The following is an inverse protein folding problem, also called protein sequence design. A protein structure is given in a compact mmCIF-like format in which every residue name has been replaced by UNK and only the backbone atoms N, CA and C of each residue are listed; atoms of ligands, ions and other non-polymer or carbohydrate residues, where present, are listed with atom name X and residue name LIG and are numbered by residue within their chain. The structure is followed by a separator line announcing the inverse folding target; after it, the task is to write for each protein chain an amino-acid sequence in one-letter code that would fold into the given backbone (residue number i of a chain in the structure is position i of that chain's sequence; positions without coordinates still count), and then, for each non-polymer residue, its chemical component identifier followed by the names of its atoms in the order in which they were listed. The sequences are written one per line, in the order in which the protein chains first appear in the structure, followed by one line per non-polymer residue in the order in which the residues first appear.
data_IF_260898946941
#
_entry.id   IF_260898946941
#
_cell.length_a   1.000
_cell.length_b   1.000
_cell.length_c   1.000
_cell.angle_alpha   90.00
_cell.angle_beta   90.00
_cell.angle_gamma   90.00
#
_symmetry.space_group_name_H-M   'P 1'
#
loop_
_entity.id
_entity.type
_entity.pdbx_description
1 polymer ?
#
# COMPACT_ATOMS: atom_id res chain seq x y z
N UNK A 1 -2.18 -22.41 -10.51
CA UNK A 1 -1.59 -21.24 -10.14
C UNK A 1 -0.29 -21.14 -9.63
N UNK A 2 0.34 -21.42 -8.38
CA UNK A 2 1.26 -21.53 -7.77
C UNK A 2 2.66 -21.91 -8.72
N UNK A 3 2.10 -22.59 -9.46
CA UNK A 3 2.91 -23.18 -10.71
C UNK A 3 3.84 -21.77 -11.82
N UNK A 4 2.70 -20.89 -12.02
CA UNK A 4 2.97 -19.82 -12.85
C UNK A 4 3.74 -18.84 -12.35
N UNK A 5 3.76 -18.43 -11.00
CA UNK A 5 4.64 -18.03 -10.63
C UNK A 5 6.50 -17.95 -10.69
N UNK A 6 6.53 -19.26 -11.07
CA UNK A 6 8.14 -19.18 -10.81
C UNK A 6 8.60 -19.46 -12.50
N UNK A 7 7.68 -19.16 -13.43
CA UNK A 7 8.19 -19.21 -14.93
C UNK A 7 8.12 -17.17 -15.17
N UNK A 8 9.52 -16.88 -15.61
CA UNK A 8 9.69 -15.63 -16.19
C UNK A 8 8.95 -15.50 -17.22
N UNK A 9 8.07 -16.03 -17.84
CA UNK A 9 7.14 -15.61 -19.35
C UNK A 9 5.84 -14.98 -18.90
N UNK A 10 5.54 -15.33 -17.81
CA UNK A 10 4.17 -14.24 -16.78
C UNK A 10 4.49 -13.22 -15.84
N UNK A 11 6.17 -12.79 -15.83
CA UNK A 11 6.38 -12.00 -14.72
C UNK A 11 5.19 -10.72 -14.46
N UNK A 12 5.54 -9.97 -15.72
CA UNK A 12 4.57 -8.42 -15.56
C UNK A 12 2.91 -9.01 -15.15
N UNK A 13 2.52 -9.81 -16.01
CA UNK A 13 0.98 -10.55 -15.19
C UNK A 13 0.88 -10.57 -13.91
N UNK A 14 1.66 -11.89 -13.34
CA UNK A 14 1.89 -12.22 -12.30
C UNK A 14 2.36 -11.23 -11.31
N UNK A 15 3.06 -10.55 -11.72
CA UNK A 15 3.47 -9.16 -10.58
C UNK A 15 2.31 -8.15 -10.34
N UNK A 16 1.92 -7.81 -11.39
CA UNK A 16 0.52 -6.68 -10.67
C UNK A 16 -0.78 -7.81 -10.15
N UNK A 17 -0.85 -9.08 -10.22
CA UNK A 17 -1.59 -9.99 -9.37
C UNK A 17 -0.96 -10.27 -8.29
N UNK A 18 -0.37 -10.00 -8.03
CA UNK A 18 0.22 -10.78 -6.40
C UNK A 18 0.56 -9.06 -5.43
N UNK A 19 1.01 -8.25 -6.87
CA UNK A 19 0.79 -6.47 -5.68
C UNK A 19 -0.73 -6.55 -4.87
N UNK A 20 -1.52 -6.30 -6.01
CA UNK A 20 -2.89 -5.74 -5.72
C UNK A 20 -3.60 -6.94 -4.45
N UNK A 21 -2.98 -8.70 -4.49
CA UNK A 21 -4.21 -9.20 -4.21
C UNK A 21 -3.17 -9.44 -2.49
N UNK A 22 -1.62 -9.62 -2.57
CA UNK A 22 -1.27 -9.46 -1.04
C UNK A 22 -0.46 -8.58 -0.54
N UNK A 23 0.31 -8.32 -1.58
CA UNK A 23 1.71 -7.07 -0.97
C UNK A 23 0.98 -5.93 -0.66
N UNK A 24 0.14 -5.11 -1.22
CA UNK A 24 -0.61 -3.50 -0.91
C UNK A 24 -1.40 -3.81 -0.12
N UNK A 25 -2.50 -4.59 0.22
CA UNK A 25 -3.25 -4.87 1.14
C UNK A 25 -2.60 -5.06 2.30
N UNK A 26 -1.37 -5.95 2.57
CA UNK A 26 -0.41 -5.85 3.70
C UNK A 26 0.53 -4.88 3.90
N UNK A 27 0.82 -3.95 3.00
CA UNK A 27 1.63 -2.74 3.30
C UNK A 27 0.63 -1.68 3.68
N UNK A 28 -0.69 -1.50 3.60
CA UNK A 28 -1.71 -0.67 3.60
C UNK A 28 -1.97 -0.75 5.04
N UNK A 29 -2.20 -2.21 5.51
CA UNK A 29 -2.73 -2.47 6.68
C UNK A 29 -1.30 -2.42 7.35
N UNK A 30 0.43 -2.98 7.38
CA UNK A 30 0.97 -2.22 8.20
C UNK A 30 1.66 -0.97 8.76
N UNK A 31 1.51 -0.06 7.28
CA UNK A 31 1.77 1.23 7.29
C UNK A 31 0.53 1.94 8.40
N UNK A 32 -1.14 1.83 8.09
CA UNK A 32 -1.74 1.97 8.70
C UNK A 32 -1.50 1.65 10.56
N UNK A 33 -1.49 0.41 10.99
CA UNK A 33 -1.12 0.22 12.35
C UNK A 33 0.24 1.02 13.07
N UNK A 34 1.27 0.75 11.97
CA UNK A 34 2.62 1.66 12.15
C UNK A 34 2.45 2.94 13.07
N UNK A 35 1.67 4.34 12.05
CA UNK A 35 1.48 5.37 12.08
C UNK A 35 0.23 5.47 13.16
N UNK A 36 -0.67 4.79 13.30
CA UNK A 36 -1.13 4.07 15.10
C UNK A 36 -0.21 4.59 15.87
N UNK A 37 0.52 3.25 16.01
CA UNK A 37 1.41 2.86 17.11
C UNK A 37 1.93 4.25 17.33
N UNK A 38 3.14 4.67 16.42
CA UNK A 38 3.88 5.51 16.85
C UNK A 38 3.12 6.86 17.62
N UNK A 39 1.78 7.11 17.20
CA UNK A 39 1.47 8.25 17.80
C UNK A 39 0.92 7.67 19.32
N UNK A 40 0.31 6.41 19.47
CA UNK A 40 0.15 5.83 21.04
C UNK A 40 1.16 6.06 21.67
N UNK A 41 2.31 5.84 21.17
CA UNK A 41 3.64 5.39 21.91
C UNK A 41 4.61 7.21 22.73
N UNK A 42 3.72 8.10 21.38
CA UNK A 42 4.63 9.37 21.49
C UNK A 42 3.04 10.10 22.68
N UNK A 43 2.37 9.56 23.04
CA UNK A 43 1.15 10.03 23.34
C UNK A 43 1.27 9.40 24.78
N UNK A 44 1.95 8.29 24.89
CA UNK A 44 2.03 7.88 26.48
C UNK A 44 3.35 7.88 27.20
N UNK A 45 4.25 8.62 26.29
CA UNK A 45 5.43 9.07 26.82
C UNK A 45 4.98 10.75 27.35
N UNK A 46 4.14 11.03 26.76
CA UNK A 46 3.84 12.22 26.62
C UNK A 46 2.49 12.17 27.91
N UNK A 47 2.53 11.64 28.81
CA UNK A 47 1.58 11.82 30.02
C UNK A 47 0.83 13.09 30.32
N UNK A 48 -0.40 13.35 29.75
CA UNK A 48 -1.03 14.16 30.16
C UNK A 48 -1.55 15.12 29.00
N UNK A 49 -2.95 15.18 28.36
CA UNK A 49 -3.74 16.37 27.81
C UNK A 49 -3.13 17.46 26.92
N UNK A 50 -2.03 17.25 26.17
CA UNK A 50 -1.55 18.56 25.98
C UNK A 50 -1.32 19.26 24.52
N UNK A 51 -2.08 18.31 23.47
CA UNK A 51 -2.47 18.32 21.81
C UNK A 51 -3.78 19.33 21.70
N UNK A 52 -3.70 20.39 22.32
CA UNK A 52 -5.42 20.90 21.56
C UNK A 52 -5.13 21.14 20.18
N UNK A 53 -4.73 20.49 19.23
CA UNK A 53 -4.86 20.21 18.13
C UNK A 53 -6.11 19.54 17.73
N UNK A 54 -7.38 20.04 16.80
CA UNK A 54 -8.10 19.19 16.46
C UNK A 54 -7.68 17.87 16.15
N UNK A 55 -8.79 16.72 16.38
CA UNK A 55 -8.33 15.24 15.81
C UNK A 55 -8.66 15.16 14.25
N UNK A 56 -9.36 16.19 13.82
CA UNK A 56 -10.20 15.95 12.36
C UNK A 56 -8.47 15.97 11.64
N UNK A 57 -7.74 17.28 11.93
CA UNK A 57 -6.64 17.72 11.11
C UNK A 57 -5.12 16.76 11.59
N UNK A 58 -5.45 15.85 12.52
CA UNK A 58 -4.61 14.66 12.62
C UNK A 58 -4.61 13.50 12.12
N UNK A 59 -6.03 13.60 11.84
CA UNK A 59 -6.56 12.13 10.78
C UNK A 59 -6.33 12.80 9.70
N UNK A 60 -6.47 14.15 9.26
CA UNK A 60 -6.18 14.56 7.50
C UNK A 60 -4.90 14.36 6.92
N UNK A 61 -3.73 14.67 8.08
CA UNK A 61 -2.54 14.30 8.19
C UNK A 61 -2.16 13.24 8.18
N UNK A 62 -2.53 11.95 8.38
CA UNK A 62 -2.27 10.35 8.20
C UNK A 62 -2.72 10.29 7.45
N UNK A 63 -3.73 10.40 6.71
CA UNK A 63 -4.83 10.29 5.45
C UNK A 63 -3.27 10.41 4.27
N UNK A 64 -3.28 11.66 4.70
CA UNK A 64 -1.98 12.30 3.60
C UNK A 64 -0.84 11.38 3.61
N UNK A 65 -0.45 11.07 4.75
CA UNK A 65 0.88 10.52 4.85
C UNK A 65 1.05 9.09 4.46
N UNK A 66 0.08 8.74 4.64
CA UNK A 66 -0.44 7.34 3.67
C UNK A 66 -0.95 6.87 2.61
N UNK A 67 -1.40 8.40 1.66
CA UNK A 67 -1.57 7.91 0.47
C UNK A 67 -0.05 8.17 -0.07
N UNK A 68 1.02 9.37 -0.02
CA UNK A 68 1.85 9.38 0.04
C UNK A 68 2.96 8.07 -0.43
N UNK A 69 2.94 7.50 0.92
CA UNK A 69 4.02 6.14 0.87
C UNK A 69 2.85 5.03 0.09
N UNK A 70 1.59 5.04 -0.46
CA UNK A 70 1.24 4.27 -1.44
C UNK A 70 1.60 4.65 -2.54
N UNK A 71 1.61 5.88 -3.11
CA UNK A 71 1.82 5.99 -4.23
C UNK A 71 3.67 6.06 -4.94
N UNK A 72 3.83 6.13 -3.35
CA UNK A 72 6.01 5.94 -3.44
C UNK A 72 5.73 4.36 -4.22
N UNK A 73 5.07 3.30 -3.20
CA UNK A 73 5.06 2.30 -3.11
C UNK A 73 4.55 1.69 -5.11
N UNK A 74 3.52 2.31 -5.44
CA UNK A 74 3.62 2.01 -6.86
C UNK A 74 4.52 2.37 -8.18
N UNK A 75 5.09 3.52 -7.67
CA UNK A 75 5.83 4.18 -8.79
C UNK A 75 7.45 3.29 -8.51
N UNK A 76 7.50 2.61 -7.18
CA UNK A 76 8.86 1.55 -6.64
C UNK A 76 8.15 0.43 -7.56
N UNK A 77 7.19 0.16 -7.71
CA UNK A 77 6.41 -1.60 -8.29
C UNK A 77 6.81 -1.63 -9.79
N UNK A 78 6.25 -0.02 -10.35
CA UNK A 78 5.96 0.23 -11.59
C UNK A 78 7.77 -0.21 -12.07
N UNK A 79 8.41 0.95 -11.66
CA UNK A 79 9.76 0.26 -12.18
C UNK A 79 10.65 -0.64 -12.02
N UNK A 80 10.15 -1.42 -10.98
CA UNK A 80 10.53 -3.06 -10.49
C UNK A 80 9.81 -3.90 -11.58
N UNK A 81 9.17 -4.16 -12.51
CA UNK A 81 8.04 -4.66 -13.38
C UNK A 81 8.92 -3.55 -14.88
N UNK A 82 9.12 -2.27 -14.94
CA UNK A 82 9.71 -2.11 -16.42
C UNK A 82 11.15 -2.95 -16.42
N UNK A 83 11.69 -2.66 -15.26
CA UNK A 83 12.67 -3.44 -15.11
C UNK A 83 13.14 -4.90 -15.20
N UNK A 84 12.05 -5.69 -14.66
CA UNK A 84 11.96 -7.19 -14.68
C UNK A 84 11.63 -6.87 -16.14
N UNK A 85 10.78 -6.65 -16.85
CA UNK A 85 10.41 -6.99 -17.93
C UNK A 85 11.78 -6.80 -19.13
N UNK A 86 12.71 -5.73 -19.08
CA UNK A 86 14.07 -5.49 -19.52
C UNK A 86 14.74 -6.61 -19.64
N UNK A 87 15.09 -7.46 -17.86
CA UNK A 87 16.51 -8.02 -17.56
C UNK A 87 15.51 -9.55 -17.76
N UNK A 88 14.58 -9.61 -17.45
CA UNK A 88 13.93 -11.33 -17.13
C UNK A 88 13.39 -11.88 -18.09
N UNK A 89 12.57 -11.16 -19.01
CA UNK A 89 11.71 -11.76 -19.86
C UNK A 89 11.33 -10.33 -20.73
N UNK A 90 12.18 -10.00 -21.71
CA UNK A 90 12.18 -8.84 -23.00
C UNK A 90 11.18 -9.16 -23.94
N UNK A 91 10.53 -10.34 -24.20
CA UNK A 91 9.45 -10.83 -25.15
C UNK A 91 8.45 -10.30 -24.40
N UNK A 92 8.29 -10.17 -23.56
CA UNK A 92 6.72 -10.16 -22.49
C UNK A 92 5.91 -9.11 -23.60
N UNK A 93 4.86 -9.54 -24.08
CA UNK A 93 3.88 -8.98 -25.35
C UNK A 93 2.89 -7.79 -24.81
N UNK A 94 3.52 -7.81 -23.29
CA UNK A 94 2.65 -6.81 -22.26
C UNK A 94 3.61 -5.08 -22.73
N UNK A 95 2.75 -4.05 -23.04
CA UNK A 95 3.40 -2.77 -23.33
C UNK A 95 3.75 -2.02 -22.27
N UNK A 96 4.71 -1.52 -22.40
CA UNK A 96 4.72 -0.43 -20.95
C UNK A 96 3.20 0.38 -20.71
N UNK A 97 2.92 0.84 -21.51
CA UNK A 97 2.11 2.03 -21.75
C UNK A 97 0.38 0.88 -20.95
N UNK A 98 0.51 -0.13 -21.58
CA UNK A 98 -0.24 -0.92 -20.55
C UNK A 98 0.30 -1.26 -18.87
N UNK A 99 1.08 -1.51 -18.49
CA UNK A 99 1.72 -1.56 -17.30
C UNK A 99 1.39 -0.10 -16.73
N UNK A 100 1.74 1.10 -16.83
CA UNK A 100 1.43 2.45 -16.42
C UNK A 100 -0.02 2.28 -16.39
N UNK A 101 -0.97 2.18 -17.33
CA UNK A 101 -2.53 1.76 -17.27
C UNK A 101 -2.50 1.65 -16.45
N UNK A 102 -2.62 0.31 -16.20
CA UNK A 102 -2.53 -0.68 -14.66
C UNK A 102 -2.68 -0.25 -13.71
N UNK A 103 -1.64 0.51 -13.33
CA UNK A 103 -0.78 1.28 -11.92
C UNK A 103 -2.02 2.25 -12.39
N UNK A 104 -2.26 2.83 -12.75
CA UNK A 104 -3.37 4.63 -12.48
C UNK A 104 -4.41 3.26 -12.07
N UNK A 105 -4.89 2.29 -12.81
CA UNK A 105 -6.17 2.03 -12.30
C UNK A 105 -6.04 1.46 -10.92
N UNK A 106 -4.88 0.72 -10.33
CA UNK A 106 -4.63 0.43 -9.51
C UNK A 106 -4.47 1.61 -8.22
N UNK A 107 -4.36 2.38 -8.76
CA UNK A 107 -3.94 3.53 -7.36
C UNK A 107 -5.80 3.87 -6.91
N UNK A 108 -6.02 4.31 -8.42
CA UNK A 108 -7.89 4.76 -8.17
C UNK A 108 -8.51 3.79 -6.89
N UNK A 109 -8.13 2.48 -8.00
CA UNK A 109 -8.88 1.28 -6.90
C UNK A 109 -8.35 0.85 -4.96
N UNK A 110 -7.34 1.38 -4.97
CA UNK A 110 -6.54 1.24 -3.75
C UNK A 110 -7.10 2.76 -2.66
N UNK A 111 -7.56 3.24 -3.19
CA UNK A 111 -7.99 5.01 -2.49
C UNK A 111 -8.62 4.66 -1.40
N UNK A 112 -9.53 3.83 -2.20
CA UNK A 112 -10.71 3.39 -0.48
C UNK A 112 -10.18 2.62 0.21
N UNK A 113 -9.26 2.14 0.46
CA UNK A 113 -8.63 1.09 1.19
C UNK A 113 -8.08 1.28 2.41
N UNK A 114 -7.47 2.81 2.31
CA UNK A 114 -7.01 3.56 2.94
C UNK A 114 -7.69 4.07 4.17
N UNK A 115 -8.19 4.70 3.19
CA UNK A 115 -9.71 5.19 4.45
C UNK A 115 -10.15 3.85 5.62
N UNK A 116 -10.22 2.91 4.49
CA UNK A 116 -11.16 1.77 5.37
C UNK A 116 -9.87 1.61 6.77
N UNK A 117 -8.88 1.38 6.06
CA UNK A 117 -7.64 0.61 7.48
C UNK A 117 -7.68 1.80 8.08
N UNK A 118 -7.55 2.67 8.29
CA UNK A 118 -7.49 3.83 8.88
C UNK A 118 -8.50 4.08 10.08
N UNK A 119 -9.71 3.81 9.39
CA UNK A 119 -10.83 3.53 10.14
C UNK A 119 -10.79 2.55 11.62
N UNK A 120 -10.65 1.14 10.64
CA UNK A 120 -10.56 -0.20 11.55
C UNK A 120 -9.33 -0.26 12.06
N UNK A 121 -8.52 0.99 11.81
CA UNK A 121 -7.52 0.46 13.47
C UNK A 121 -7.58 1.63 14.42
N UNK A 122 -8.70 2.76 13.93
CA UNK A 122 -8.89 3.56 15.24
C UNK A 122 -10.13 2.70 16.16
N UNK A 123 -10.95 1.97 15.85
CA UNK A 123 -12.01 1.36 16.21
C UNK A 123 -11.60 -0.15 17.07
N UNK A 124 -10.61 -0.86 16.47
CA UNK A 124 -10.36 -2.20 16.84
C UNK A 124 -8.64 -2.14 17.31
N UNK A 125 -8.18 -1.29 17.35
CA UNK A 125 -6.27 -1.39 17.37
C UNK A 125 -5.76 -2.20 16.58
N UNK A 126 -4.34 -2.86 16.61
CA UNK A 126 -3.79 -3.70 15.75
C UNK A 126 -4.72 -5.28 14.90
N UNK A 127 -5.78 -5.71 15.98
CA UNK A 127 -6.23 -6.45 15.49
C UNK A 127 -7.13 -6.88 14.45
N UNK A 128 -8.06 -5.57 14.23
CA UNK A 128 -8.50 -5.83 12.95
C UNK A 128 -7.78 -5.63 11.33
N UNK A 129 -6.88 -5.24 11.43
CA UNK A 129 -6.15 -4.45 10.27
C UNK A 129 -5.46 -6.01 9.49
N UNK A 130 -5.15 -6.76 10.43
CA UNK A 130 -4.27 -7.97 9.98
C UNK A 130 -5.34 -9.05 9.44
N UNK A 131 -7.19 -8.78 8.83
CA UNK A 131 -8.14 -9.71 8.27
C UNK A 131 -8.50 -9.01 7.06
N UNK A 132 -7.67 -8.12 6.46
CA UNK A 132 -7.98 -6.93 5.13
C UNK A 132 -6.87 -7.44 4.26
#
# INVERSE_FOLDING_TARGET
MLLAGISGMYLVQNGYNWWYTIILPGFITLATALVNQIEERKLHYRTVFALSVPLQKIWISKVFLLTVYVLAAYILHLAGMILGKFLINPAATISIMQMVTATLILIVVSLWQILFCLFLSKKFGLMAAAIL
#
